data_IF_681234043025
#
_entry.id   IF_681234043025
#
_cell.length_a   1.000
_cell.length_b   1.000
_cell.length_c   1.000
_cell.angle_alpha   90.00
_cell.angle_beta   90.00
_cell.angle_gamma   90.00
#
_symmetry.space_group_name_H-M   'P 1'
#
loop_
_entity.id
_entity.type
_entity.pdbx_description
1 polymer ?
#
# COMPACT_ATOMS: atom_id res chain seq x y z
N UNK A 1 -14.23 3.04 -21.11
CA UNK A 1 -12.97 2.86 -20.25
C UNK A 1 -12.43 1.64 -19.82
N UNK A 2 -11.40 1.32 -20.77
CA UNK A 2 -11.52 -0.45 -20.69
C UNK A 2 -10.03 -0.62 -19.47
N UNK A 3 -10.05 -1.13 -18.51
CA UNK A 3 -9.33 -1.76 -17.33
C UNK A 3 -8.65 -2.77 -17.76
N UNK A 4 -7.63 -3.20 -18.85
CA UNK A 4 -7.20 -4.19 -19.31
C UNK A 4 -6.15 -4.98 -18.30
N UNK A 5 -6.83 -5.64 -17.35
CA UNK A 5 -6.44 -6.48 -16.09
C UNK A 5 -5.68 -7.89 -16.64
N UNK A 6 -4.41 -7.34 -17.49
CA UNK A 6 -3.33 -8.79 -18.15
C UNK A 6 -3.14 -9.40 -16.74
N UNK A 7 -3.57 -10.50 -16.19
CA UNK A 7 -3.96 -11.68 -15.70
C UNK A 7 -3.18 -11.54 -14.14
N UNK A 8 -3.78 -11.31 -13.09
CA UNK A 8 -3.59 -12.06 -12.16
C UNK A 8 -3.55 -13.75 -11.96
N UNK A 9 -2.41 -13.59 -12.39
CA UNK A 9 -2.32 -15.50 -12.29
C UNK A 9 -2.68 -16.54 -11.08
N UNK A 10 -2.45 -16.04 -9.67
CA UNK A 10 -2.93 -16.29 -8.89
C UNK A 10 -2.86 -15.50 -7.63
N UNK A 11 -3.92 -15.84 -6.48
CA UNK A 11 -3.77 -15.26 -5.37
C UNK A 11 -3.96 -15.87 -4.12
N UNK A 12 -3.61 -15.60 -3.23
CA UNK A 12 -3.17 -16.15 -2.13
C UNK A 12 -3.11 -15.77 -0.44
N UNK A 13 -4.14 -16.41 0.03
CA UNK A 13 -4.80 -15.95 1.52
C UNK A 13 -3.60 -16.52 2.41
N UNK A 14 -3.00 -15.78 3.30
CA UNK A 14 -1.84 -16.25 4.21
C UNK A 14 -2.93 -15.36 5.68
N UNK A 15 -2.76 -16.66 6.70
CA UNK A 15 -3.28 -16.03 8.31
C UNK A 15 -2.17 -15.64 8.51
N UNK A 16 -1.15 -15.06 8.38
CA UNK A 16 0.03 -14.29 9.18
C UNK A 16 -0.41 -12.86 8.93
N UNK A 17 0.08 -12.90 10.96
CA UNK A 17 -0.11 -11.26 10.81
C UNK A 17 0.43 -10.33 9.84
N UNK A 18 0.24 -8.69 9.81
CA UNK A 18 0.67 -7.90 8.93
C UNK A 18 1.94 -7.36 9.12
N UNK A 19 2.43 -7.67 10.37
CA UNK A 19 3.61 -7.08 11.08
C UNK A 19 4.81 -8.12 11.03
N UNK A 20 4.60 -9.71 11.11
CA UNK A 20 5.22 -10.47 10.74
C UNK A 20 5.45 -10.91 9.50
N UNK A 21 4.39 -10.82 8.39
CA UNK A 21 4.65 -10.94 7.35
C UNK A 21 5.62 -10.22 6.13
N UNK A 22 5.33 -8.71 6.88
CA UNK A 22 6.38 -7.59 6.27
C UNK A 22 7.66 -7.51 6.62
N UNK A 23 7.94 -8.26 8.12
CA UNK A 23 9.02 -8.34 8.55
C UNK A 23 10.34 -9.84 8.29
N UNK A 24 9.42 -10.45 7.93
CA UNK A 24 9.59 -11.74 7.90
C UNK A 24 10.17 -12.17 6.64
N UNK A 25 9.43 -11.17 5.58
CA UNK A 25 9.60 -11.72 4.01
C UNK A 25 10.39 -10.76 3.64
N UNK A 26 11.56 -11.19 2.52
CA UNK A 26 12.33 -10.15 1.81
C UNK A 26 11.80 -9.26 1.02
N UNK A 27 10.89 -8.38 1.24
CA UNK A 27 10.15 -7.06 0.64
C UNK A 27 11.63 -6.13 0.51
N UNK A 28 11.39 -5.86 -0.93
CA UNK A 28 12.40 -4.85 -1.00
C UNK A 28 11.74 -2.88 -1.32
N UNK A 29 10.86 -3.21 -0.87
CA UNK A 29 9.79 -2.21 -1.09
C UNK A 29 8.55 -2.72 -0.01
N UNK A 30 8.00 -2.05 1.38
CA UNK A 30 7.36 -2.03 1.45
C UNK A 30 6.22 -0.13 1.54
N UNK A 31 4.73 -0.47 0.80
CA UNK A 31 4.44 0.70 1.04
C UNK A 31 2.60 0.89 1.83
N UNK A 32 2.32 1.60 2.76
CA UNK A 32 1.70 1.59 3.39
C UNK A 32 0.96 2.36 2.56
N UNK A 33 -0.86 2.10 2.91
CA UNK A 33 -1.81 3.13 2.67
C UNK A 33 -2.61 3.83 3.69
N UNK A 34 -2.60 5.17 3.78
CA UNK A 34 -3.38 5.51 4.88
C UNK A 34 -3.33 7.29 4.61
N UNK A 35 -4.92 7.51 4.97
CA UNK A 35 -5.36 8.82 4.64
C UNK A 35 -4.48 10.19 5.56
N UNK A 36 -3.67 9.29 6.26
CA UNK A 36 -2.52 10.08 7.19
C UNK A 36 -1.39 10.14 7.16
N UNK A 37 -0.76 9.64 5.73
CA UNK A 37 0.29 9.46 4.93
C UNK A 37 1.00 10.70 4.23
N UNK A 38 1.82 10.28 3.73
CA UNK A 38 2.34 11.58 2.86
C UNK A 38 1.74 11.70 1.17
N UNK A 39 0.76 12.78 0.83
CA UNK A 39 0.05 12.98 -0.72
C UNK A 39 0.60 12.46 -1.23
N UNK A 40 0.37 11.34 -2.12
CA UNK A 40 1.34 11.12 -3.02
C UNK A 40 1.92 11.54 -4.23
N UNK A 41 1.58 12.58 -4.37
CA UNK A 41 2.34 14.07 -5.31
C UNK A 41 3.57 14.36 -4.88
N UNK A 42 3.66 14.47 -3.44
CA UNK A 42 4.68 14.84 -2.81
C UNK A 42 6.20 14.15 -2.59
N UNK A 43 5.51 12.68 -2.84
CA UNK A 43 6.67 11.41 -2.27
C UNK A 43 6.78 10.44 -4.09
N UNK A 44 6.00 10.81 -4.86
CA UNK A 44 6.13 10.17 -6.10
C UNK A 44 7.06 9.65 -7.33
N UNK A 45 8.13 10.96 -7.19
CA UNK A 45 9.70 11.19 -7.80
C UNK A 45 10.55 9.90 -6.82
N UNK A 46 10.19 10.03 -5.67
CA UNK A 46 11.25 9.06 -4.32
C UNK A 46 10.74 7.83 -4.78
N UNK A 47 9.52 7.82 -4.73
CA UNK A 47 8.47 6.55 -4.98
C UNK A 47 8.90 5.55 -6.03
N UNK A 48 8.60 6.35 -6.93
CA UNK A 48 9.10 6.19 -8.32
C UNK A 48 10.85 5.39 -8.76
N UNK A 49 11.71 5.94 -7.88
CA UNK A 49 12.85 5.69 -7.91
C UNK A 49 13.26 3.72 -7.40
N UNK A 50 11.83 3.78 -5.99
CA UNK A 50 12.49 2.36 -5.38
C UNK A 50 11.48 1.34 -5.89
N UNK A 51 10.50 1.81 -6.80
CA UNK A 51 9.52 1.13 -7.35
C UNK A 51 10.91 0.05 -8.56
N UNK A 52 11.22 1.56 -9.56
CA UNK A 52 11.98 0.51 -10.21
C UNK A 52 13.68 -0.22 -10.14
N UNK A 53 13.56 -0.16 -8.63
CA UNK A 53 14.93 -0.78 -7.97
C UNK A 53 14.31 -2.23 -7.67
N UNK A 54 12.96 -1.93 -7.31
CA UNK A 54 12.35 -3.57 -6.25
C UNK A 54 11.78 -4.61 -7.09
N UNK A 55 11.89 -5.81 -7.19
CA UNK A 55 11.69 -7.16 -7.49
C UNK A 55 10.58 -7.35 -6.59
N UNK A 56 10.42 -7.45 -5.00
CA UNK A 56 9.32 -7.81 -4.64
C UNK A 56 8.63 -6.58 -3.39
N UNK A 57 7.58 -6.28 -4.19
CA UNK A 57 7.01 -5.11 -2.92
C UNK A 57 5.53 -5.34 -2.50
N UNK A 58 5.57 -5.26 -1.41
CA UNK A 58 4.42 -5.33 -0.80
C UNK A 58 3.56 -3.89 -0.24
N UNK A 59 2.68 -3.85 -0.97
CA UNK A 59 1.21 -2.59 -0.88
C UNK A 59 0.21 -3.08 0.43
N UNK A 60 0.22 -2.27 1.31
CA UNK A 60 -0.61 -3.14 2.26
C UNK A 60 -1.69 -1.46 2.57
N UNK A 61 -2.95 -2.25 3.24
CA UNK A 61 -3.99 -1.61 3.06
C UNK A 61 -4.93 -2.17 4.07
N UNK A 62 -5.18 -0.84 5.37
CA UNK A 62 -6.24 -0.93 6.32
C UNK A 62 -7.55 -1.54 6.15
N UNK A 63 -8.34 -2.01 7.20
CA UNK A 63 -9.34 -2.22 6.89
C UNK A 63 -10.38 -0.99 7.11
N UNK A 64 -11.88 -1.29 6.84
CA UNK A 64 -12.66 0.08 6.89
C UNK A 64 -12.89 0.71 8.44
N UNK A 65 -12.29 -0.28 9.35
CA UNK A 65 -12.68 -0.35 10.89
C UNK A 65 -11.53 0.09 10.78
N UNK A 66 -10.43 -0.48 10.64
CA UNK A 66 -9.29 -0.35 11.34
C UNK A 66 -7.87 -0.42 10.32
N UNK A 67 -7.46 1.05 10.42
CA UNK A 67 -6.25 1.41 9.90
C UNK A 67 -4.77 -0.04 9.73
N UNK A 68 -3.95 0.28 9.58
CA UNK A 68 -2.68 -0.58 9.37
C UNK A 68 -2.22 -0.15 11.03
N UNK A 69 -2.21 1.45 11.39
CA UNK A 69 -1.21 1.32 12.76
C UNK A 69 -2.23 0.56 13.57
N UNK A 70 -3.15 0.55 13.52
CA UNK A 70 -4.34 -0.48 14.37
C UNK A 70 -3.68 -2.00 14.03
N UNK A 71 -3.91 -2.09 13.19
CA UNK A 71 -3.58 -3.37 12.71
C UNK A 71 -2.27 -3.61 13.44
N UNK A 72 -1.20 -2.88 13.48
CA UNK A 72 0.38 -3.54 13.81
C UNK A 72 0.48 -3.07 15.38
N UNK A 73 -0.78 -2.27 15.95
CA UNK A 73 -0.75 -2.22 17.34
C UNK A 73 -0.79 -3.74 18.36
N UNK A 74 -1.68 -4.35 17.66
CA UNK A 74 -1.66 -5.92 17.93
C UNK A 74 -0.89 -6.92 17.95
N UNK A 75 0.11 -6.23 17.42
CA UNK A 75 1.60 -7.26 17.15
C UNK A 75 2.68 -6.41 18.11
N UNK A 76 2.41 -4.84 18.47
CA UNK A 76 3.64 -4.41 19.26
C UNK A 76 4.37 -3.57 18.09
N UNK A 77 4.08 -3.25 17.12
CA UNK A 77 4.59 -3.00 16.32
C UNK A 77 4.18 -1.62 15.92
N UNK A 78 4.91 -0.51 15.43
CA UNK A 78 5.05 0.96 14.55
C UNK A 78 5.01 0.97 13.07
N UNK A 79 3.99 1.73 12.39
CA UNK A 79 3.75 1.49 10.88
C UNK A 79 5.07 1.71 10.05
N UNK A 80 6.24 2.78 11.04
CA UNK A 80 7.30 3.62 10.62
C UNK A 80 8.26 2.31 10.76
N UNK A 81 8.42 1.61 12.12
CA UNK A 81 9.37 0.40 11.61
C UNK A 81 9.31 -0.71 11.04
N UNK A 82 7.92 -0.70 9.80
CA UNK A 82 7.77 -2.12 8.92
C UNK A 82 7.76 -1.07 7.54
N UNK A 83 6.60 0.18 7.00
CA UNK A 83 7.20 0.51 6.01
C UNK A 83 7.70 1.49 5.40
N UNK A 84 8.67 1.44 4.85
CA UNK A 84 9.31 2.24 3.85
C UNK A 84 9.03 3.72 3.58
N UNK A 85 7.54 3.50 2.61
CA UNK A 85 6.57 4.32 3.08
C UNK A 85 5.27 4.24 3.54
N UNK A 86 4.98 5.68 4.11
CA UNK A 86 3.26 5.60 4.11
C UNK A 86 2.30 6.80 3.47
N UNK A 87 1.98 6.12 2.58
CA UNK A 87 0.87 7.14 1.50
C UNK A 87 -0.22 7.44 1.71
N UNK A 88 -0.90 8.54 1.18
CA UNK A 88 -2.25 9.08 0.94
C UNK A 88 -2.40 9.45 -1.10
N UNK A 89 -2.74 8.10 -1.12
CA UNK A 89 -3.82 7.82 -2.07
C UNK A 89 -4.67 8.31 -2.74
N UNK A 90 -5.80 8.73 -1.68
CA UNK A 90 -6.83 9.69 -1.61
C UNK A 90 -7.02 10.72 -1.34
N UNK A 91 -5.90 11.86 -1.56
CA UNK A 91 -5.92 13.25 -0.97
C UNK A 91 -7.45 13.90 -0.72
N UNK A 92 -7.97 14.55 0.27
CA UNK A 92 -8.71 15.19 0.52
C UNK A 92 -10.70 14.26 0.28
N UNK A 93 -10.46 13.14 0.70
CA UNK A 93 -11.51 12.15 0.77
C UNK A 93 -12.69 12.97 1.18
N UNK A 94 -14.07 12.82 0.56
CA UNK A 94 -14.69 13.32 0.79
C UNK A 94 -15.92 12.74 1.28
N UNK A 95 -15.33 11.41 2.14
CA UNK A 95 -15.98 10.12 2.83
C UNK A 95 -15.35 10.21 3.86
N UNK A 96 -16.00 9.99 5.28
CA UNK A 96 -15.28 9.09 6.57
C UNK A 96 -14.06 8.41 6.29
N UNK A 97 -14.89 7.25 5.19
CA UNK A 97 -13.88 5.96 5.06
C UNK A 97 -13.81 5.72 3.49
N UNK A 98 -12.46 5.30 3.27
CA UNK A 98 -12.71 4.56 1.63
C UNK A 98 -12.57 3.15 2.02
N UNK A 99 -13.22 2.48 0.88
CA UNK A 99 -13.80 1.00 1.03
C UNK A 99 -12.50 0.67 0.45
N UNK A 100 -11.92 -0.50 0.72
CA UNK A 100 -10.77 -1.29 0.65
C UNK A 100 -10.50 -1.72 -0.67
N UNK A 101 -11.77 -2.27 -1.33
CA UNK A 101 -11.97 -2.05 -2.84
C UNK A 101 -11.53 -0.91 -3.66
N UNK A 102 -12.21 -0.21 -3.17
CA UNK A 102 -11.96 1.42 -3.55
C UNK A 102 -10.90 2.36 -3.71
N UNK A 103 -10.08 1.94 -2.12
CA UNK A 103 -8.69 2.35 -2.01
C UNK A 103 -7.81 1.16 -2.48
N UNK A 104 -7.86 -0.29 -2.96
CA UNK A 104 -6.93 -0.71 -4.03
C UNK A 104 -7.12 0.10 -5.59
N UNK A 105 -8.19 0.39 -5.75
CA UNK A 105 -8.18 0.69 -7.14
C UNK A 105 -7.92 2.09 -6.79
N UNK A 106 -7.60 2.88 -6.74
CA UNK A 106 -6.75 4.16 -7.04
C UNK A 106 -5.66 4.20 -6.62
N UNK A 107 -5.52 3.50 -5.26
CA UNK A 107 -3.60 3.10 -5.11
C UNK A 107 -3.04 2.67 -6.83
N UNK A 108 -3.40 1.34 -6.97
CA UNK A 108 -2.67 0.86 -7.88
C UNK A 108 -3.27 1.76 -9.29
N UNK A 109 -4.04 2.40 -9.34
CA UNK A 109 -3.80 3.25 -10.61
C UNK A 109 -2.80 4.27 -10.81
N UNK A 110 -2.72 4.76 -9.48
CA UNK A 110 -1.38 6.06 -8.84
C UNK A 110 -0.08 5.08 -8.74
N UNK A 111 0.20 3.99 -8.27
CA UNK A 111 1.07 3.51 -8.52
C UNK A 111 1.61 3.04 -10.13
N UNK A 112 0.45 2.83 -11.05
CA UNK A 112 0.69 1.89 -12.54
C UNK A 112 0.98 2.93 -13.05
N UNK A 113 1.20 4.69 -12.68
CA UNK A 113 1.66 5.87 -13.60
C UNK A 113 2.90 5.84 -13.11
N UNK A 114 4.15 5.89 -12.24
CA UNK A 114 5.01 5.54 -12.11
C UNK A 114 6.03 4.38 -12.56
N UNK A 115 4.96 3.67 -12.82
CA UNK A 115 5.79 2.34 -13.93
C UNK A 115 5.48 2.39 -15.56
N UNK A 116 4.71 2.98 -15.93
CA UNK A 116 4.46 3.69 -17.25
C UNK A 116 5.52 4.49 -17.63
N UNK A 117 6.42 5.04 -17.31
CA UNK A 117 7.72 6.01 -17.84
C UNK A 117 8.78 5.36 -17.75
#
# INVERSE_FOLDING_TARGET
MTLRCTGVTAFTISDVPFGQLAKNQPFDLVIATSRYGAPFTEVADKLARYLKKSHKILVAFGAPTQGLNEILAHENLKLNEVAHFTVNTIPNQGTETVRTEEALYASLAMLNTLIGE
#
